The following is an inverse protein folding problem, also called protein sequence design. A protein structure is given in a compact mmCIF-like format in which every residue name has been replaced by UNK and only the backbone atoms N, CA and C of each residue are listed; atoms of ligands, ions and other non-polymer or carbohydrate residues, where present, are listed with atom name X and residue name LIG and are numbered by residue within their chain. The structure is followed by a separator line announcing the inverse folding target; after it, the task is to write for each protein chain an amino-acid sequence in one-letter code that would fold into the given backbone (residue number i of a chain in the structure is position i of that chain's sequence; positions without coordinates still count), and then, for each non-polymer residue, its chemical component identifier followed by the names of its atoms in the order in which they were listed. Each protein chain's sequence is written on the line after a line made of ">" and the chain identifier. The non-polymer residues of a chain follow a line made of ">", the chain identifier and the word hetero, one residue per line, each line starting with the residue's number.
data_IF_714175923545
#
_entry.id   IF_714175923545
#
_cell.length_a   1.000
_cell.length_b   1.000
_cell.length_c   1.000
_cell.angle_alpha   90.00
_cell.angle_beta   90.00
_cell.angle_gamma   90.00
#
_symmetry.space_group_name_H-M   'P 1'
#
loop_
_entity.id
_entity.type
_entity.pdbx_description
1 polymer ?
#
# COMPACT_ATOMS: atom_id res chain seq x y z
N UNK A 1 10.91 23.76 16.03
CA UNK A 1 10.17 22.38 16.56
C UNK A 1 11.28 21.58 16.04
N UNK A 2 12.13 20.42 16.66
CA UNK A 2 13.03 19.74 15.61
C UNK A 2 12.07 18.42 15.27
N UNK A 3 12.49 18.15 13.92
CA UNK A 3 11.86 17.31 13.46
C UNK A 3 11.62 15.63 14.53
N UNK A 4 10.55 15.53 14.66
CA UNK A 4 10.19 14.23 14.77
C UNK A 4 10.97 13.25 14.40
N UNK A 5 11.79 12.26 14.98
CA UNK A 5 12.72 10.94 14.69
C UNK A 5 11.62 9.73 13.39
N UNK A 6 12.07 9.72 12.81
CA UNK A 6 11.20 8.52 11.76
C UNK A 6 10.84 7.43 12.99
N UNK A 7 9.53 7.57 12.89
CA UNK A 7 9.37 5.66 14.11
C UNK A 7 9.90 4.73 13.31
N UNK A 8 10.58 4.30 14.18
CA UNK A 8 11.02 2.48 14.21
C UNK A 8 10.00 1.77 13.78
N UNK A 9 9.99 0.98 12.48
CA UNK A 9 8.91 -0.17 12.21
C UNK A 9 9.52 -1.37 12.02
N UNK A 10 9.86 -2.64 12.82
CA UNK A 10 9.93 -4.12 12.83
C UNK A 10 9.30 -4.36 11.84
N UNK A 11 9.57 -5.48 10.74
CA UNK A 11 8.69 -5.92 10.22
C UNK A 11 9.15 -7.75 10.84
N UNK A 12 7.75 -8.12 10.89
CA UNK A 12 8.03 -9.27 11.32
C UNK A 12 7.15 -10.90 10.42
N UNK A 13 6.35 -10.60 9.41
CA UNK A 13 6.76 -11.26 8.42
C UNK A 13 6.46 -10.78 6.96
N UNK A 14 6.49 -11.18 6.08
CA UNK A 14 6.94 -10.76 4.53
C UNK A 14 6.50 -11.98 3.83
N UNK A 15 5.56 -11.74 2.69
CA UNK A 15 5.23 -12.24 1.72
C UNK A 15 5.23 -11.52 0.33
N UNK A 16 4.66 -12.07 -0.59
CA UNK A 16 4.74 -11.50 -1.97
C UNK A 16 4.25 -12.63 -3.01
N UNK A 17 3.39 -12.04 -3.96
CA UNK A 17 2.71 -13.09 -5.20
C UNK A 17 2.05 -12.01 -6.06
N UNK A 18 2.93 -12.76 -7.46
CA UNK A 18 2.31 -11.96 -8.48
C UNK A 18 1.58 -12.92 -9.69
N UNK A 19 0.13 -11.78 -9.75
CA UNK A 19 -1.10 -12.54 -9.95
C UNK A 19 -0.97 -11.44 -11.42
N UNK A 20 -0.81 -12.16 -12.93
CA UNK A 20 -1.41 -11.43 -13.78
C UNK A 20 0.11 -10.85 -14.16
N UNK A 21 -0.17 -9.84 -14.29
CA UNK A 21 1.04 -8.58 -14.13
C UNK A 21 1.45 -7.61 -13.29
N UNK A 22 0.81 -8.05 -11.81
CA UNK A 22 0.57 -7.08 -10.47
C UNK A 22 1.39 -7.66 -10.12
N UNK A 23 2.58 -7.45 -9.24
CA UNK A 23 3.05 -7.67 -7.93
C UNK A 23 1.98 -6.78 -6.99
N UNK A 24 1.71 -8.03 -5.52
CA UNK A 24 1.49 -7.56 -4.43
C UNK A 24 2.77 -8.07 -3.27
N UNK A 25 3.11 -7.34 -2.48
CA UNK A 25 3.89 -7.51 -1.01
C UNK A 25 3.23 -7.18 0.25
N UNK A 26 3.19 -8.17 0.78
CA UNK A 26 2.49 -8.31 2.64
C UNK A 26 3.68 -7.94 3.64
N UNK A 27 3.39 -7.16 3.84
CA UNK A 27 4.23 -6.99 5.37
C UNK A 27 3.63 -7.17 6.45
N UNK A 28 3.75 -7.78 7.46
CA UNK A 28 3.06 -7.69 8.82
C UNK A 28 4.48 -6.45 9.53
N UNK A 29 3.73 -5.15 10.44
CA UNK A 29 4.73 -4.66 10.54
C UNK A 29 4.65 -4.01 11.83
N UNK A 30 4.89 -3.79 13.40
CA UNK A 30 5.26 -3.31 14.23
C UNK A 30 5.65 -1.92 14.46
N UNK A 31 5.33 -1.25 15.18
CA UNK A 31 5.89 -0.02 15.94
C UNK A 31 5.13 0.36 17.00
N UNK A 32 5.86 1.64 17.60
CA UNK A 32 5.26 1.65 19.25
C UNK A 32 4.10 2.33 19.22
N UNK A 33 3.25 1.90 18.11
CA UNK A 33 1.88 2.76 18.19
C UNK A 33 0.95 1.40 17.71
N UNK A 34 1.23 0.13 17.77
CA UNK A 34 1.16 -0.74 17.22
C UNK A 34 1.84 -1.85 16.32
N UNK A 35 0.61 -2.92 15.67
CA UNK A 35 0.91 -3.58 14.79
C UNK A 35 0.04 -3.59 13.66
N UNK A 36 0.72 -4.01 12.22
CA UNK A 36 -0.49 -3.33 11.21
C UNK A 36 -0.39 -4.19 10.29
N UNK A 37 -0.47 -4.72 8.95
CA UNK A 37 -0.62 -5.49 7.74
C UNK A 37 0.08 -4.19 6.74
N UNK A 38 1.08 -4.11 5.98
CA UNK A 38 0.54 -3.46 5.14
C UNK A 38 0.73 -4.24 3.85
N UNK A 39 -0.12 -3.45 2.52
CA UNK A 39 -0.24 -4.23 1.10
C UNK A 39 0.19 -3.24 0.30
N UNK A 40 1.06 -4.00 -0.80
CA UNK A 40 1.53 -2.72 -1.62
C UNK A 40 1.34 -3.73 -2.92
N UNK A 41 0.56 -2.53 -3.77
CA UNK A 41 0.22 -2.78 -5.31
C UNK A 41 1.09 -2.21 -5.84
N UNK A 42 1.68 -3.38 -7.12
CA UNK A 42 2.68 -2.60 -7.96
C UNK A 42 2.34 -2.91 -9.68
N UNK A 43 1.74 -2.36 -10.20
CA UNK A 43 0.93 -2.79 -12.04
C UNK A 43 1.92 -1.88 -12.63
N UNK A 44 3.07 -2.22 -13.52
CA UNK A 44 3.58 -1.02 -14.47
C UNK A 44 4.25 0.19 -13.28
N UNK A 45 3.71 1.30 -14.02
CA UNK A 45 4.28 2.74 -12.90
C UNK A 45 3.42 2.80 -12.27
N UNK A 46 2.46 2.03 -11.61
CA UNK A 46 0.88 2.39 -11.08
C UNK A 46 1.44 1.83 -9.63
N UNK A 47 1.27 3.01 -8.69
CA UNK A 47 1.33 2.06 -6.94
C UNK A 47 0.38 2.24 -6.34
N UNK A 48 -0.48 1.02 -5.94
CA UNK A 48 -1.42 0.92 -4.69
C UNK A 48 -0.94 0.56 -2.98
N UNK A 49 -1.42 1.35 -2.42
CA UNK A 49 -0.96 1.10 -1.04
C UNK A 49 -1.86 0.99 0.12
N UNK A 50 -2.68 -0.56 0.79
CA UNK A 50 -3.23 -0.45 2.07
C UNK A 50 -2.77 -0.70 3.27
N UNK A 51 -3.18 -0.01 4.25
CA UNK A 51 -2.30 0.08 5.73
C UNK A 51 -3.86 -0.44 7.06
N UNK A 52 -3.42 -1.92 7.11
CA UNK A 52 -4.73 -2.29 7.75
C UNK A 52 -4.00 -2.65 8.98
N UNK A 53 -4.81 -1.58 10.20
CA UNK A 53 -4.52 -2.26 11.67
C UNK A 53 -4.78 -3.13 12.49
N UNK A 54 -3.86 -3.58 13.24
CA UNK A 54 -4.30 -5.51 13.77
C UNK A 54 -5.56 -5.60 14.07
N UNK A 55 -6.05 -5.25 15.10
CA UNK A 55 -7.42 -4.82 15.14
C UNK A 55 -8.55 -5.09 14.05
N UNK A 56 -8.27 -5.07 12.77
CA UNK A 56 -9.00 -4.79 11.80
C UNK A 56 -8.84 -6.46 10.73
N UNK A 57 -7.43 -6.91 11.48
CA UNK A 57 -7.38 -8.34 10.05
C UNK A 57 -7.85 -8.95 9.99
N UNK A 58 -8.71 -9.68 11.07
CA UNK A 58 -9.52 -10.67 11.12
C UNK A 58 -10.77 -10.13 10.51
N UNK A 59 -11.59 -9.23 10.60
CA UNK A 59 -12.76 -8.44 9.94
C UNK A 59 -12.35 -7.88 8.28
N UNK A 60 -10.68 -7.97 8.33
CA UNK A 60 -10.70 -7.76 6.85
C UNK A 60 -10.34 -9.34 6.07
N UNK A 61 -10.02 -9.99 6.87
CA UNK A 61 -10.15 -11.27 6.32
C UNK A 61 -11.58 -12.03 5.85
N UNK A 62 -12.67 -11.77 6.79
CA UNK A 62 -13.60 -12.09 6.51
C UNK A 62 -14.47 -11.84 5.47
N UNK A 63 -14.43 -10.31 4.90
CA UNK A 63 -14.64 -9.71 3.31
C UNK A 63 -13.87 -10.30 2.34
N UNK A 64 -12.92 -10.87 2.72
CA UNK A 64 -12.34 -11.46 1.54
C UNK A 64 -12.90 -12.69 1.47
N UNK A 65 -13.08 -13.35 2.17
CA UNK A 65 -13.71 -14.75 2.10
C UNK A 65 -15.17 -14.89 1.36
N UNK A 66 -15.82 -13.68 1.54
CA UNK A 66 -17.01 -13.30 1.40
C UNK A 66 -16.86 -13.12 -0.67
N UNK A 67 -15.96 -11.88 -0.32
CA UNK A 67 -15.80 -11.78 -1.80
C UNK A 67 -15.19 -12.36 -2.85
N UNK A 68 -14.14 -13.78 -2.18
CA UNK A 68 -13.94 -14.51 -2.87
C UNK A 68 -15.04 -15.81 -3.38
N UNK A 69 -16.26 -15.83 -2.41
CA UNK A 69 -17.09 -17.08 -2.43
C UNK A 69 -17.94 -16.16 -3.53
N UNK A 70 -18.34 -14.75 -3.50
CA UNK A 70 -19.17 -14.38 -4.67
C UNK A 70 -18.53 -14.45 -5.89
N UNK A 71 -17.05 -14.26 -6.08
CA UNK A 71 -16.22 -14.33 -7.29
C UNK A 71 -16.61 -15.67 -7.86
N UNK A 72 -16.55 -16.81 -7.40
CA UNK A 72 -16.99 -18.10 -7.68
C UNK A 72 -18.18 -18.43 -7.89
N UNK A 73 -19.25 -17.65 -7.36
CA UNK A 73 -20.30 -17.65 -8.27
C UNK A 73 -20.77 -17.44 -9.95
N UNK A 74 -21.56 -17.94 -10.13
CA UNK A 74 -21.78 -17.85 -11.93
C UNK A 74 -22.42 -16.93 -12.27
N UNK A 75 -21.61 -15.99 -13.85
CA UNK A 75 -21.94 -14.21 -13.63
C UNK A 75 -23.78 -14.40 -13.88
N UNK A 76 -24.16 -12.94 -13.44
CA UNK A 76 -25.81 -12.69 -13.44
C UNK A 76 -25.81 -12.75 -15.46
N UNK A 77 -27.09 -13.26 -15.92
CA UNK A 77 -27.68 -13.21 -17.56
C UNK A 77 -27.40 -11.80 -17.50
N UNK A 78 -25.96 -10.75 -17.72
CA UNK A 78 -26.10 -9.60 -18.09
C UNK A 78 -25.28 -9.02 -19.13
N UNK A 79 -25.62 -8.13 -19.96
CA UNK A 79 -24.85 -7.92 -21.36
C UNK A 79 -23.14 -7.82 -20.64
N UNK A 80 -22.86 -8.97 -21.70
CA UNK A 80 -21.14 -8.99 -21.60
C UNK A 80 -20.43 -7.31 -21.58
N UNK A 81 -20.55 -6.70 -22.22
CA UNK A 81 -19.56 -5.42 -22.51
C UNK A 81 -20.01 -3.96 -21.43
N UNK A 82 -20.94 -4.26 -20.85
CA UNK A 82 -20.46 -3.79 -19.27
C UNK A 82 -20.04 -3.42 -18.13
N UNK A 83 -19.46 -2.61 -17.33
CA UNK A 83 -19.15 -2.76 -16.23
C UNK A 83 -20.28 -3.12 -15.35
N UNK A 84 -20.10 -4.30 -14.35
CA UNK A 84 -20.86 -4.11 -13.15
C UNK A 84 -20.27 -4.74 -11.80
N UNK A 85 -21.12 -4.07 -11.11
CA UNK A 85 -20.63 -4.57 -9.40
C UNK A 85 -21.29 -5.56 -9.43
N UNK A 86 -20.64 -6.65 -8.79
CA UNK A 86 -21.17 -8.23 -8.36
C UNK A 86 -21.49 -8.18 -7.02
N UNK A 87 -20.57 -7.45 -6.08
CA UNK A 87 -21.10 -7.35 -4.65
C UNK A 87 -20.33 -5.84 -4.04
N UNK A 88 -21.01 -5.18 -3.26
CA UNK A 88 -20.47 -4.31 -2.04
C UNK A 88 -20.11 -4.93 -0.91
N UNK A 89 -19.26 -5.04 0.22
CA UNK A 89 -19.20 -5.26 1.44
C UNK A 89 -18.15 -4.19 1.75
N UNK A 90 -18.81 -3.67 3.25
CA UNK A 90 -17.55 -2.55 4.12
C UNK A 90 -17.24 -2.94 4.93
N UNK A 91 -16.29 -2.53 5.56
CA UNK A 91 -15.31 -2.61 7.24
C UNK A 91 -15.35 -1.32 7.75
N UNK A 92 -15.47 -1.08 8.98
CA UNK A 92 -14.97 -0.12 9.59
C UNK A 92 -13.98 -0.56 10.60
N UNK A 93 -12.70 0.16 10.81
CA UNK A 93 -11.32 -0.55 11.22
C UNK A 93 -10.70 0.76 12.04
N UNK A 94 -11.44 0.95 13.35
CA UNK A 94 -10.73 2.41 14.29
C UNK A 94 -11.45 3.47 12.99
N UNK A 95 -10.30 3.84 12.36
CA UNK A 95 -10.54 5.69 12.08
C UNK A 95 -10.52 4.99 10.46
N UNK A 96 -10.16 3.91 9.99
CA UNK A 96 -9.70 3.68 8.81
C UNK A 96 -11.55 2.92 7.97
N UNK A 97 -12.14 3.09 6.49
CA UNK A 97 -12.86 2.47 6.37
C UNK A 97 -12.24 1.63 5.15
N UNK A 98 -12.56 0.29 5.06
CA UNK A 98 -12.50 -0.75 3.90
C UNK A 98 -13.60 -1.29 2.78
N UNK A 99 -13.99 -0.24 1.69
CA UNK A 99 -14.81 -0.90 1.18
C UNK A 99 -14.58 -1.76 -0.27
N UNK A 100 -15.05 -2.99 -0.08
CA UNK A 100 -14.85 -3.83 -0.63
C UNK A 100 -15.60 -3.71 -1.97
N UNK A 101 -14.99 -4.07 -2.82
CA UNK A 101 -16.16 -3.87 -4.74
C UNK A 101 -15.79 -4.92 -5.58
N UNK A 102 -16.32 -6.16 -5.66
CA UNK A 102 -16.29 -7.17 -6.67
C UNK A 102 -16.78 -6.70 -7.72
N UNK A 103 -16.35 -6.35 -9.01
CA UNK A 103 -16.66 -6.21 -10.28
C UNK A 103 -16.28 -6.95 -11.34
N UNK A 104 -17.08 -6.67 -12.54
CA UNK A 104 -16.74 -7.08 -13.67
C UNK A 104 -16.75 -6.62 -14.81
N UNK A 105 -15.85 -6.72 -15.46
CA UNK A 105 -15.59 -5.97 -16.64
C UNK A 105 -15.39 -6.92 -18.06
N UNK A 106 -15.22 -6.07 -19.64
CA UNK A 106 -15.06 -7.43 -20.43
C UNK A 106 -13.64 -8.02 -20.43
N UNK A 107 -12.92 -7.46 -19.58
CA UNK A 107 -11.39 -8.01 -19.14
C UNK A 107 -12.15 -9.06 -18.27
N UNK A 108 -12.58 -9.34 -17.51
CA UNK A 108 -12.87 -10.03 -16.47
C UNK A 108 -13.61 -9.50 -14.72
N UNK A 109 -13.00 -10.73 -14.15
CA UNK A 109 -13.32 -10.25 -12.47
C UNK A 109 -12.59 -9.81 -11.97
N UNK A 110 -12.96 -8.76 -10.95
CA UNK A 110 -11.86 -7.82 -10.33
C UNK A 110 -12.22 -7.33 -8.67
N UNK A 111 -11.32 -7.58 -8.04
CA UNK A 111 -12.26 -7.06 -6.22
C UNK A 111 -11.31 -5.52 -6.16
N UNK A 112 -11.86 -4.70 -6.25
CA UNK A 112 -11.45 -3.09 -6.08
C UNK A 112 -11.57 -2.97 -4.24
N UNK A 113 -10.16 -2.95 -3.72
CA UNK A 113 -10.45 -2.88 -2.10
C UNK A 113 -9.83 -1.11 -1.81
N UNK A 114 -10.76 -0.26 -1.14
CA UNK A 114 -10.64 1.08 -1.33
C UNK A 114 -10.45 1.14 0.26
N UNK A 115 -9.11 1.74 0.88
CA UNK A 115 -9.09 2.20 2.15
C UNK A 115 -9.41 3.86 2.03
N UNK A 116 -10.59 4.40 2.53
CA UNK A 116 -10.72 6.02 3.23
C UNK A 116 -10.08 5.98 4.16
N UNK A 117 -9.68 7.17 4.57
CA UNK A 117 -9.25 7.44 6.57
C UNK A 117 -8.57 9.29 6.22
N UNK A 118 -9.90 10.27 6.51
CA UNK A 118 -9.84 11.67 6.76
C UNK A 118 -9.84 12.49 5.84
N UNK A 119 -10.42 11.57 4.91
CA UNK A 119 -11.19 12.12 3.32
C UNK A 119 -10.07 12.16 1.97
N UNK A 120 -8.86 11.01 2.43
CA UNK A 120 -8.22 10.63 1.43
C UNK A 120 -8.51 8.88 0.76
N UNK A 121 -8.09 8.54 0.05
CA UNK A 121 -8.34 7.28 -0.50
C UNK A 121 -7.21 6.51 -1.12
N UNK A 122 -6.71 5.70 -0.79
CA UNK A 122 -5.98 4.56 -1.45
C UNK A 122 -6.99 3.33 -2.07
N UNK A 123 -6.76 2.85 -3.20
CA UNK A 123 -7.24 1.42 -3.50
C UNK A 123 -5.76 0.50 -3.99
N UNK A 124 -6.10 -0.84 -3.91
CA UNK A 124 -5.61 -2.21 -4.55
C UNK A 124 -7.03 -2.55 -5.24
N UNK A 125 -6.38 -3.52 -6.88
CA UNK A 125 -7.23 -3.74 -7.37
C UNK A 125 -6.85 -5.22 -7.47
N UNK A 126 -6.84 -6.32 -7.45
CA UNK A 126 -7.19 -7.63 -7.84
C UNK A 126 -7.97 -8.25 -8.38
N UNK A 127 -7.06 -8.73 -9.32
CA UNK A 127 -7.81 -9.83 -10.61
C UNK A 127 -8.22 -11.08 -9.53
N UNK A 128 -9.62 -11.85 -9.92
CA UNK A 128 -10.07 -12.87 -9.15
C UNK A 128 -9.03 -14.11 -9.24
N UNK A 129 -8.38 -14.02 -10.47
CA UNK A 129 -7.94 -15.11 -10.70
C UNK A 129 -6.67 -15.38 -9.81
N UNK A 130 -6.34 -14.40 -9.06
CA UNK A 130 -5.28 -14.69 -7.81
C UNK A 130 -6.14 -14.05 -6.28
N UNK A 131 -7.41 -14.32 -6.67
CA UNK A 131 -8.00 -13.49 -5.63
C UNK A 131 -7.73 -14.42 -3.97
N UNK A 132 -7.51 -15.72 -4.32
CA UNK A 132 -7.30 -16.87 -3.59
C UNK A 132 -6.21 -16.66 -3.01
N UNK A 133 -4.99 -16.86 -3.42
CA UNK A 133 -3.88 -16.53 -3.35
C UNK A 133 -3.78 -15.25 -2.68
N UNK A 134 -3.76 -14.59 -2.82
CA UNK A 134 -4.25 -12.80 -1.86
C UNK A 134 -4.52 -13.06 -0.80
N UNK A 135 -5.66 -13.96 -0.75
CA UNK A 135 -6.70 -14.13 1.05
C UNK A 135 -5.39 -15.23 1.38
N UNK A 136 -4.85 -15.99 0.94
CA UNK A 136 -4.05 -17.06 1.80
C UNK A 136 -2.67 -15.90 2.63
N UNK A 137 -2.35 -15.23 1.69
CA UNK A 137 -0.96 -15.26 2.32
C UNK A 137 -1.83 -13.73 3.36
N UNK A 138 -3.02 -12.91 3.34
CA UNK A 138 -3.57 -12.67 4.48
C UNK A 138 -3.57 -13.20 5.68
N UNK A 139 -4.29 -14.19 5.46
CA UNK A 139 -4.17 -15.65 6.64
C UNK A 139 -3.19 -16.07 7.31
N UNK A 140 -1.98 -15.97 6.38
CA UNK A 140 -0.56 -16.05 6.75
C UNK A 140 0.11 -14.91 7.52
N UNK A 141 -0.71 -13.62 7.27
CA UNK A 141 0.03 -12.42 7.97
C UNK A 141 -1.09 -12.71 9.48
N UNK A 142 -2.37 -12.67 9.42
CA UNK A 142 -3.45 -12.91 10.51
C UNK A 142 -2.38 -14.07 11.62
N UNK A 143 -2.37 -14.87 10.94
CA UNK A 143 -1.87 -16.26 12.15
C UNK A 143 -0.48 -15.88 12.50
N UNK A 144 0.55 -15.19 11.53
CA UNK A 144 1.87 -14.58 12.60
C UNK A 144 1.53 -13.48 13.44
N UNK A 145 0.17 -12.99 12.93
CA UNK A 145 -0.12 -11.58 14.01
C UNK A 145 -0.73 -11.94 15.24
N UNK A 146 -1.19 -13.55 15.20
CA UNK A 146 -1.74 -13.93 16.78
C UNK A 146 -0.61 -14.92 17.42
N UNK A 147 0.66 -15.24 16.40
CA UNK A 147 1.24 -16.11 17.12
C UNK A 147 2.42 -15.27 18.14
N UNK A 148 2.24 -14.03 17.61
CA UNK A 148 3.63 -13.28 18.45
C UNK A 148 2.56 -12.77 19.37
N UNK A 149 3.30 -12.58 20.70
CA UNK A 149 2.93 -11.56 21.15
C UNK A 149 2.87 -10.16 20.96
N UNK A 150 2.34 -8.86 22.20
CA UNK A 150 2.38 -7.83 21.37
C UNK A 150 3.40 -7.41 22.74
N UNK A 151 5.37 -7.97 22.40
CA UNK A 151 6.41 -7.56 23.04
C UNK A 151 6.32 -6.30 23.14
N UNK A 152 6.40 -5.13 24.04
CA UNK A 152 7.29 -4.19 23.88
C UNK A 152 8.70 -4.15 23.57
N UNK A 153 9.13 -3.65 22.30
CA UNK A 153 10.56 -3.29 21.69
C UNK A 153 11.45 -4.09 22.77
N UNK A 154 11.85 -5.72 22.30
CA UNK A 154 12.82 -6.03 23.21
C UNK A 154 13.89 -7.21 21.88
N UNK A 155 15.07 -6.43 21.45
CA UNK A 155 15.95 -7.60 21.20
C UNK A 155 15.40 -8.34 20.06
N UNK A 156 16.06 -7.99 18.99
CA UNK A 156 16.29 -8.95 17.60
C UNK A 156 16.48 -10.30 18.04
N UNK A 157 16.45 -11.87 17.89
CA UNK A 157 16.62 -13.24 17.54
C UNK A 157 16.49 -13.14 15.97
N UNK A 158 17.55 -12.96 15.55
CA UNK A 158 17.76 -13.20 13.70
C UNK A 158 17.09 -13.92 13.25
N UNK A 159 16.42 -14.20 12.76
CA UNK A 159 15.68 -14.99 11.64
C UNK A 159 16.54 -15.09 10.46
N UNK A 160 17.00 -16.75 9.55
CA UNK A 160 18.01 -16.32 8.64
C UNK A 160 17.34 -16.02 7.55
N UNK A 161 16.47 -15.04 7.43
CA UNK A 161 15.60 -14.36 6.31
C UNK A 161 15.42 -12.85 6.71
N UNK A 162 16.27 -11.80 6.15
CA UNK A 162 16.27 -10.63 6.59
C UNK A 162 15.45 -10.19 5.67
N UNK A 163 13.97 -9.69 6.08
CA UNK A 163 13.20 -8.38 4.87
C UNK A 163 13.64 -8.12 3.95
N UNK A 164 13.93 -7.77 2.99
CA UNK A 164 14.32 -6.23 2.18
C UNK A 164 13.90 -5.30 3.19
N UNK A 165 14.87 -4.80 3.67
CA UNK A 165 14.38 -3.93 4.36
C UNK A 165 14.91 -3.01 3.20
N UNK A 166 13.79 -1.62 2.89
CA UNK A 166 13.89 -0.73 2.32
C UNK A 166 15.57 0.16 2.85
N UNK A 167 16.69 -0.51 1.82
CA UNK A 167 18.23 0.36 2.19
C UNK A 167 17.72 1.45 2.05
N UNK A 168 18.12 2.39 2.54
CA UNK A 168 18.16 4.18 2.18
C UNK A 168 19.25 4.21 1.79
N UNK A 169 19.57 4.38 0.46
CA UNK A 169 20.32 4.95 -0.46
C UNK A 169 20.95 6.16 -0.06
N UNK A 170 20.02 7.38 -0.06
CA UNK A 170 20.34 8.24 0.23
C UNK A 170 18.95 9.51 0.55
N UNK A 171 19.45 9.84 1.35
CA UNK A 171 18.34 10.94 2.18
C UNK A 171 18.32 12.30 1.64
N UNK A 172 17.46 12.92 1.75
CA UNK A 172 17.46 14.45 1.79
C UNK A 172 16.04 15.39 2.03
N UNK A 173 16.22 16.29 2.94
CA UNK A 173 15.23 17.52 3.28
C UNK A 173 15.29 18.75 2.48
N UNK A 174 14.13 19.57 2.19
CA UNK A 174 14.22 20.98 2.33
C UNK A 174 12.87 21.12 3.03
N UNK A 175 12.54 22.44 3.49
CA UNK A 175 11.42 23.09 3.82
C UNK A 175 11.27 24.15 3.53
N UNK A 176 9.98 24.22 3.08
CA UNK A 176 9.34 25.61 2.14
C UNK A 176 8.10 26.07 2.50
N UNK A 177 7.91 27.24 3.31
CA UNK A 177 7.17 27.57 4.47
C UNK A 177 7.04 26.77 5.14
N UNK A 178 5.48 26.08 5.73
CA UNK A 178 4.83 25.40 6.64
C UNK A 178 5.28 23.99 5.81
N UNK A 179 5.74 23.82 4.85
CA UNK A 179 5.59 21.99 4.59
C UNK A 179 7.15 21.57 4.65
N UNK A 180 7.82 20.37 5.06
CA UNK A 180 8.92 19.64 5.02
C UNK A 180 8.64 18.78 4.34
N UNK A 181 9.66 18.66 3.16
CA UNK A 181 10.04 17.44 2.34
C UNK A 181 10.76 16.66 2.52
N UNK A 182 10.78 15.32 2.51
CA UNK A 182 12.09 14.55 2.80
C UNK A 182 11.89 14.03 2.23
N UNK A 183 13.26 13.72 1.26
CA UNK A 183 13.88 12.89 -0.11
C UNK A 183 14.58 11.68 0.21
N UNK A 184 14.20 10.35 -0.29
CA UNK A 184 14.68 8.84 0.28
C UNK A 184 14.84 8.24 -0.93
N UNK A 185 15.89 8.44 -1.35
CA UNK A 185 16.25 6.99 -2.51
C UNK A 185 16.36 5.65 -1.95
N UNK A 186 15.52 4.93 -2.01
CA UNK A 186 15.49 3.25 -1.42
C UNK A 186 15.84 2.52 -2.36
N UNK A 187 15.76 1.14 -1.99
CA UNK A 187 16.06 -0.19 -2.74
C UNK A 187 15.30 -1.26 -1.65
N UNK A 188 14.41 -1.95 -2.51
CA UNK A 188 13.82 -3.48 -2.14
C UNK A 188 13.72 -4.44 -2.86
N UNK A 189 13.36 -5.46 -3.02
CA UNK A 189 13.41 -6.51 -3.77
C UNK A 189 12.56 -6.38 -5.39
N UNK A 190 11.81 -5.23 -5.12
CA UNK A 190 11.02 -4.92 -6.40
C UNK A 190 11.79 -3.96 -7.35
N UNK A 191 12.89 -3.59 -6.62
CA UNK A 191 13.71 -2.34 -7.40
C UNK A 191 14.15 -1.07 -6.57
N UNK A 192 14.83 -0.39 -7.36
CA UNK A 192 14.73 1.04 -6.76
C UNK A 192 13.36 1.89 -6.60
N UNK A 193 13.88 3.03 -5.61
CA UNK A 193 12.66 3.88 -6.10
C UNK A 193 12.65 5.18 -5.34
N UNK A 194 12.31 6.65 -5.52
CA UNK A 194 12.70 7.52 -4.72
C UNK A 194 11.00 8.11 -4.29
N UNK A 195 11.42 8.10 -2.52
CA UNK A 195 10.04 8.55 -1.94
C UNK A 195 9.89 9.93 -1.63
N UNK A 196 9.19 10.49 -2.13
CA UNK A 196 9.06 12.05 -1.37
C UNK A 196 7.87 12.22 -0.63
N UNK A 197 8.09 12.24 0.61
CA UNK A 197 7.21 12.44 2.06
C UNK A 197 6.80 14.10 1.65
N UNK A 198 5.81 14.97 1.62
CA UNK A 198 5.67 16.33 2.40
C UNK A 198 5.17 15.89 3.96
N UNK A 199 5.76 16.94 4.55
CA UNK A 199 4.66 16.44 5.99
C UNK A 199 4.17 18.24 6.17
N UNK A 200 2.75 18.83 6.18
CA UNK A 200 2.17 20.20 6.10
C UNK A 200 1.23 20.06 7.70
N UNK A 201 2.05 19.99 8.81
CA UNK A 201 1.16 20.28 10.00
C UNK A 201 0.77 18.87 10.33
N UNK A 202 1.86 18.00 10.62
CA UNK A 202 1.11 16.14 10.76
C UNK A 202 0.63 15.58 10.08
N UNK A 203 0.58 16.21 8.73
CA UNK A 203 -0.46 15.42 7.75
C UNK A 203 0.41 15.06 6.76
N UNK A 204 0.69 13.39 6.28
CA UNK A 204 1.77 13.55 5.66
C UNK A 204 1.01 12.82 3.96
N UNK A 205 1.62 13.09 2.93
CA UNK A 205 1.43 12.60 2.06
C UNK A 205 3.00 12.23 1.07
N UNK A 206 2.83 10.79 0.23
CA UNK A 206 3.83 10.50 0.06
C UNK A 206 3.75 10.30 -1.97
N UNK A 207 4.95 10.61 -2.41
CA UNK A 207 4.90 10.03 -3.57
C UNK A 207 6.01 9.37 -3.69
N UNK A 208 5.65 8.29 -4.34
CA UNK A 208 6.99 7.33 -4.66
C UNK A 208 7.00 7.20 -6.34
N UNK A 209 8.57 7.71 -6.85
CA UNK A 209 8.73 7.56 -8.22
C UNK A 209 10.04 6.28 -8.50
N UNK A 210 9.31 5.16 -9.67
CA UNK A 210 10.17 4.05 -9.93
C UNK A 210 12.07 5.06 -10.14
N UNK A 211 12.62 4.00 -10.22
CA UNK A 211 14.37 5.06 -10.42
C UNK A 211 14.38 4.91 -12.03
N UNK A 212 13.90 4.10 -12.75
CA UNK A 212 13.70 4.08 -14.34
C UNK A 212 12.64 5.53 -14.67
N UNK A 213 11.93 6.08 -13.52
CA UNK A 213 11.54 7.32 -14.13
C UNK A 213 11.90 8.50 -13.90
N UNK A 214 12.71 8.48 -13.24
CA UNK A 214 13.82 9.59 -11.82
C UNK A 214 14.03 10.62 -12.80
N UNK A 215 14.98 10.62 -13.92
CA UNK A 215 15.10 11.32 -15.04
C UNK A 215 14.33 12.02 -16.04
N UNK A 216 13.09 11.59 -16.12
CA UNK A 216 11.98 11.97 -17.07
C UNK A 216 11.19 13.20 -15.98
N UNK A 217 10.89 12.43 -14.68
CA UNK A 217 10.49 13.14 -13.57
C UNK A 217 10.93 14.42 -13.18
N UNK A 218 12.30 14.20 -13.20
CA UNK A 218 13.44 15.58 -12.95
C UNK A 218 12.79 16.62 -14.38
N UNK A 219 13.22 15.96 -15.47
CA UNK A 219 12.55 17.06 -16.75
C UNK A 219 11.79 17.70 -16.57
N UNK A 220 10.74 17.36 -15.93
CA UNK A 220 9.25 17.78 -16.09
C UNK A 220 9.44 18.74 -15.12
N UNK A 221 10.02 18.38 -13.60
CA UNK A 221 10.16 19.60 -12.40
C UNK A 221 11.12 20.67 -13.05
N UNK A 222 12.24 20.60 -13.85
CA UNK A 222 13.00 21.99 -14.34
C UNK A 222 12.15 22.64 -15.06
N UNK A 223 11.23 21.60 -16.32
CA UNK A 223 10.43 22.61 -17.00
C UNK A 223 9.35 23.31 -16.40
N UNK A 224 9.02 22.94 -15.54
CA UNK A 224 7.61 23.77 -14.83
C UNK A 224 8.52 24.87 -13.70
N UNK A 225 10.03 24.96 -13.16
CA UNK A 225 10.65 25.57 -12.69
C UNK A 225 10.79 26.98 -13.55
N UNK A 226 11.10 26.51 -14.63
CA UNK A 226 11.20 27.54 -16.19
C UNK A 226 10.26 28.19 -16.32
N UNK A 227 9.03 27.57 -16.75
CA UNK A 227 7.90 28.17 -16.92
C UNK A 227 7.52 29.12 -15.82
N UNK A 228 7.39 28.93 -14.46
CA UNK A 228 7.20 29.92 -13.39
C UNK A 228 7.72 31.10 -13.24
N UNK A 229 9.08 30.76 -13.16
CA UNK A 229 9.65 32.15 -13.62
C UNK A 229 9.29 33.07 -15.32
N UNK A 230 8.78 32.59 -16.04
CA UNK A 230 8.50 33.49 -17.15
C UNK A 230 7.38 33.80 -16.71
N UNK A 231 6.23 33.30 -16.02
CA UNK A 231 4.97 33.99 -15.34
C UNK A 231 4.56 34.70 -14.42
N UNK A 232 6.39 35.19 -14.33
CA UNK A 232 6.67 36.40 -12.99
C UNK A 232 7.22 37.86 -13.67
N UNK A 233 6.89 37.94 -14.74
CA UNK A 233 7.18 39.00 -15.49
C UNK A 233 5.90 40.00 -16.04
#
# INVERSE_FOLDING_TARGET
>A
MQPRPPVQEDTLKYGQVEIEHTSFVFMLKQNPRGRFLRITEKTGDAFGCLIIPDSGLEAFKQMLDKMLQAANEPPPAASPDAKHTLKTEQVQVERKSFTFVLEQDPRGRFLRIIETTGGRSNDLIIPASGLETFKNLVDEMLKAANEQPLTAAAGTEAHPWTPPVDDILKNGQMQLERKSFTFQLKKNALGRFLRIVEDKDGRLNTIIIPAEGLEEFKKWVVEMAKASKKLKE
#
